data_IF_531372059042
#
_entry.id   IF_531372059042
#
_cell.length_a   1.000
_cell.length_b   1.000
_cell.length_c   1.000
_cell.angle_alpha   90.00
_cell.angle_beta   90.00
_cell.angle_gamma   90.00
#
_symmetry.space_group_name_H-M   'P 1'
#
loop_
_entity.id
_entity.type
_entity.pdbx_description
1 polymer ?
#
# COMPACT_ATOMS: atom_id res chain seq x y z
N UNK A 1 -18.16 -12.12 -4.49
CA UNK A 1 -17.08 -12.01 -4.34
C UNK A 1 -16.47 -11.05 -4.32
N UNK A 2 -15.53 -10.12 -3.90
CA UNK A 2 -15.44 -9.04 -3.67
C UNK A 2 -14.05 -9.08 -4.40
N UNK A 3 -14.14 -8.40 -5.72
CA UNK A 3 -12.64 -8.57 -6.48
C UNK A 3 -11.60 -7.80 -6.24
N UNK A 4 -10.46 -7.45 -6.08
CA UNK A 4 -9.72 -6.99 -4.79
C UNK A 4 -8.56 -6.62 -6.58
N UNK A 5 -7.74 -5.88 -7.04
CA UNK A 5 -6.77 -5.57 -7.76
C UNK A 5 -5.18 -6.88 -7.40
N UNK A 6 -5.16 -7.05 -8.65
CA UNK A 6 -3.88 -7.82 -8.33
C UNK A 6 -2.24 -6.99 -7.98
N UNK A 7 -1.49 -8.08 -7.56
CA UNK A 7 -0.50 -7.53 -7.08
C UNK A 7 0.43 -6.16 -8.22
N UNK A 8 0.01 -6.56 -9.69
CA UNK A 8 0.37 -5.67 -10.70
C UNK A 8 -0.44 -4.19 -10.94
N UNK A 9 -1.45 -4.39 -10.34
CA UNK A 9 -2.38 -3.42 -10.75
C UNK A 9 -2.03 -2.33 -9.53
N UNK A 10 -1.49 -2.55 -8.45
CA UNK A 10 -1.15 -1.96 -6.71
C UNK A 10 0.44 -1.37 -7.38
N UNK A 11 0.98 -2.33 -7.98
CA UNK A 11 2.30 -1.90 -8.72
C UNK A 11 2.66 -1.31 -9.24
N UNK A 12 1.97 -1.06 -10.21
CA UNK A 12 1.48 0.04 -11.56
C UNK A 12 1.15 1.37 -11.03
N UNK A 13 0.56 1.05 -9.97
CA UNK A 13 -0.70 2.72 -9.24
C UNK A 13 0.70 3.30 -8.60
N UNK A 14 1.34 2.45 -7.52
CA UNK A 14 2.23 3.19 -6.73
C UNK A 14 3.91 3.10 -7.05
N UNK A 15 3.89 2.30 -8.16
CA UNK A 15 5.23 2.51 -8.68
C UNK A 15 6.31 1.81 -7.34
N UNK A 16 6.36 1.13 -6.77
CA UNK A 16 6.54 0.35 -5.68
C UNK A 16 6.17 -0.85 -5.23
N UNK A 17 7.14 -1.89 -4.64
CA UNK A 17 6.39 -3.10 -3.60
C UNK A 17 6.03 -2.46 -2.45
N UNK A 18 5.07 -3.10 -2.10
CA UNK A 18 4.70 -3.02 -0.45
C UNK A 18 5.27 -3.69 0.70
N UNK A 19 5.40 -2.93 1.34
CA UNK A 19 6.04 -3.47 3.04
C UNK A 19 5.12 -4.07 3.88
N UNK A 20 5.14 -5.81 3.62
CA UNK A 20 4.11 -6.44 4.56
C UNK A 20 4.15 -6.53 5.64
N UNK A 21 2.73 -6.94 6.66
CA UNK A 21 3.44 -6.48 7.79
C UNK A 21 3.65 -7.96 7.93
N UNK A 22 2.84 -9.14 7.89
CA UNK A 22 3.20 -10.52 8.08
C UNK A 22 4.07 -11.09 6.30
N UNK A 23 5.44 -11.65 7.43
CA UNK A 23 6.13 -12.00 6.44
C UNK A 23 6.59 -13.86 6.56
N UNK A 24 5.91 -14.28 7.74
CA UNK A 24 6.22 -15.30 8.31
C UNK A 24 5.16 -16.46 7.24
N UNK A 25 4.41 -16.55 6.94
CA UNK A 25 3.22 -17.08 6.09
C UNK A 25 3.66 -16.76 4.82
N UNK A 26 4.47 -18.15 4.31
CA UNK A 26 4.82 -17.85 2.77
C UNK A 26 3.50 -17.82 2.28
N UNK A 27 2.86 -17.22 1.21
CA UNK A 27 1.41 -17.47 0.71
C UNK A 27 0.16 -16.90 1.27
N UNK A 28 0.33 -16.11 3.09
CA UNK A 28 -0.29 -15.54 2.99
C UNK A 28 -1.24 -14.23 2.44
N UNK A 29 -2.58 -15.12 1.72
CA UNK A 29 -3.41 -13.71 1.23
C UNK A 29 -3.04 -12.75 1.55
N UNK A 30 -3.34 -11.57 0.28
CA UNK A 30 -3.49 -10.05 0.60
C UNK A 30 -4.69 -9.56 1.36
N UNK A 31 -5.68 -10.34 1.26
CA UNK A 31 -7.10 -10.03 2.05
C UNK A 31 -6.64 -10.04 3.40
N UNK A 32 -5.71 -10.86 4.15
CA UNK A 32 -5.50 -11.20 5.56
C UNK A 32 -4.32 -10.71 5.92
N UNK A 33 -3.80 -9.86 5.22
CA UNK A 33 -1.97 -8.75 5.81
C UNK A 33 -2.43 -7.80 5.53
N UNK A 34 -1.74 -6.88 5.92
CA UNK A 34 -1.60 -5.35 5.66
C UNK A 34 -0.49 -4.77 4.65
N UNK A 35 -0.32 -4.55 3.96
CA UNK A 35 0.62 -3.87 2.72
C UNK A 35 0.63 -2.52 3.18
N UNK A 36 1.47 -1.52 3.39
CA UNK A 36 1.89 -0.34 3.24
C UNK A 36 2.89 -0.37 1.77
N UNK A 37 2.53 0.73 1.20
CA UNK A 37 2.90 1.56 -0.25
C UNK A 37 4.01 3.01 0.58
N UNK A 38 5.12 2.84 0.06
CA UNK A 38 5.62 4.12 0.17
C UNK A 38 6.22 4.84 -1.28
N UNK A 39 5.66 6.28 -1.39
CA UNK A 39 6.19 6.28 -2.88
C UNK A 39 6.31 7.67 -2.83
N UNK A 40 7.23 8.46 -3.57
CA UNK A 40 7.06 9.99 -4.20
C UNK A 40 6.73 10.52 -5.52
N UNK A 41 5.85 11.47 -5.57
CA UNK A 41 5.78 11.51 -7.02
C UNK A 41 6.97 13.04 -7.30
N UNK A 42 7.72 13.89 -6.39
CA UNK A 42 8.58 14.24 -6.51
C UNK A 42 8.36 15.85 -6.03
N UNK A 43 7.19 15.96 -5.41
CA UNK A 43 6.36 16.69 -4.62
C UNK A 43 6.03 16.64 -3.52
N UNK A 44 5.60 15.83 -3.47
CA UNK A 44 4.46 14.92 -2.08
C UNK A 44 5.35 13.40 -1.69
N UNK A 45 5.50 13.22 -0.67
CA UNK A 45 5.71 11.74 -0.36
C UNK A 45 4.17 11.17 0.32
N UNK A 46 4.20 10.07 -0.05
CA UNK A 46 3.21 9.19 0.25
C UNK A 46 2.84 8.04 1.26
N UNK A 47 2.06 7.60 2.02
CA UNK A 47 2.17 6.61 3.16
C UNK A 47 0.94 6.03 2.28
N UNK A 48 0.65 5.03 1.88
CA UNK A 48 -0.91 4.24 1.61
C UNK A 48 -0.50 3.11 2.17
N UNK A 49 -1.72 2.91 3.44
CA UNK A 49 -1.80 1.04 4.00
C UNK A 49 -3.23 1.04 3.99
N UNK A 50 -2.90 -0.27 3.16
CA UNK A 50 -4.13 -1.02 2.85
C UNK A 50 -4.35 -2.16 4.20
N UNK A 51 -5.75 -2.58 4.38
CA UNK A 51 -6.28 -3.39 5.40
C UNK A 51 -6.98 -4.42 4.60
N UNK A 52 -7.09 -5.15 3.90
CA UNK A 52 -8.48 -4.97 3.41
C UNK A 52 -10.05 -6.39 4.27
N UNK A 53 -8.90 -7.21 4.93
CA UNK A 53 -9.86 -7.88 5.68
C UNK A 53 -10.69 -7.00 7.05
N UNK A 54 -10.14 -5.93 7.11
CA UNK A 54 -10.38 -4.87 7.90
C UNK A 54 -11.42 -3.98 7.54
N UNK A 55 -11.25 -3.57 6.05
CA UNK A 55 -12.29 -2.85 5.34
C UNK A 55 -11.78 -1.74 5.43
N UNK A 56 -10.39 -1.57 5.71
CA UNK A 56 -9.84 0.06 5.97
C UNK A 56 -9.02 -0.04 5.33
N UNK A 57 -8.64 1.64 4.68
CA UNK A 57 -7.62 2.40 3.40
C UNK A 57 -7.34 3.44 4.27
N UNK A 58 -5.69 3.62 4.75
CA UNK A 58 -5.31 4.77 5.24
C UNK A 58 -4.34 5.49 3.98
N UNK A 59 -4.09 6.86 3.86
CA UNK A 59 -3.51 7.79 2.82
C UNK A 59 -3.20 8.88 3.97
N UNK A 60 -1.82 8.78 3.62
CA UNK A 60 -0.99 10.39 4.26
C UNK A 60 -0.18 10.61 3.30
N UNK A 61 -0.19 11.91 3.07
CA UNK A 61 0.47 12.89 2.33
C UNK A 61 1.41 13.64 2.88
N UNK A 62 1.92 14.07 2.69
CA UNK A 62 3.10 15.25 3.13
C UNK A 62 4.04 15.73 2.08
N UNK A 63 3.66 17.67 2.00
CA UNK A 63 4.31 18.00 1.13
C UNK A 63 5.69 18.51 1.95
N UNK A 64 6.92 18.37 1.40
CA UNK A 64 8.01 19.44 1.55
C UNK A 64 7.61 20.98 1.95
N UNK A 65 7.42 21.70 3.19
CA UNK A 65 7.25 22.92 3.34
C UNK A 65 8.45 23.22 2.63
N UNK A 66 8.15 24.54 1.16
CA UNK A 66 9.42 25.03 0.82
C UNK A 66 9.49 26.25 2.29
N UNK A 67 10.85 26.15 2.23
CA UNK A 67 11.38 27.05 3.42
C UNK A 67 12.41 28.48 2.50
#
# INVERSE_FOLDING_TARGET
MYVFPEENDFLSLFECEPILFDTTAKDLPFYYNKATYQFSNGEEDFIVTLSPSYGEVKIQVTQPTSS
#
